data_IF_942078712139
#
_entry.id   IF_942078712139
#
_cell.length_a   1.000
_cell.length_b   1.000
_cell.length_c   1.000
_cell.angle_alpha   90.00
_cell.angle_beta   90.00
_cell.angle_gamma   90.00
#
_symmetry.space_group_name_H-M   'P 1'
#
loop_
_entity.id
_entity.type
_entity.pdbx_description
1 polymer ?
#
# COMPACT_ATOMS: atom_id res chain seq x y z
N UNK A 1 -5.10 -66.45 -4.23
CA UNK A 1 -4.36 -65.26 -4.21
C UNK A 1 -3.14 -65.33 -5.08
N UNK A 2 -3.93 -64.41 -6.32
CA UNK A 2 -2.56 -64.62 -7.43
C UNK A 2 -2.32 -62.91 -7.37
N UNK A 3 -0.77 -63.12 -7.21
CA UNK A 3 -0.06 -61.75 -7.75
C UNK A 3 0.71 -62.03 -9.27
N UNK A 4 0.18 -61.41 -10.14
CA UNK A 4 0.49 -61.66 -11.60
C UNK A 4 1.58 -61.07 -11.33
N UNK A 5 2.93 -61.78 -11.97
CA UNK A 5 4.36 -61.06 -12.45
C UNK A 5 4.40 -59.94 -13.33
N UNK A 6 4.95 -58.56 -12.67
CA UNK A 6 5.02 -57.64 -12.94
C UNK A 6 6.30 -57.83 -14.07
N UNK A 7 6.48 -58.00 -15.23
CA UNK A 7 7.44 -58.25 -16.28
C UNK A 7 8.77 -56.76 -15.98
N UNK A 8 9.72 -56.80 -16.05
CA UNK A 8 11.06 -55.77 -15.97
C UNK A 8 10.81 -54.93 -17.32
N UNK A 9 10.08 -55.72 -18.48
CA UNK A 9 10.07 -54.47 -18.88
C UNK A 9 8.58 -53.60 -18.87
N UNK A 10 7.58 -53.63 -17.58
CA UNK A 10 6.63 -53.20 -17.17
C UNK A 10 7.27 -51.98 -16.35
N UNK A 11 8.21 -52.60 -15.72
CA UNK A 11 9.06 -51.80 -14.54
C UNK A 11 9.88 -50.12 -15.31
N UNK A 12 10.51 -51.25 -16.46
CA UNK A 12 11.03 -49.86 -16.96
C UNK A 12 10.13 -48.91 -18.04
N UNK A 13 9.34 -49.50 -18.47
CA UNK A 13 8.50 -48.17 -18.90
C UNK A 13 7.41 -47.27 -17.95
N UNK A 14 7.12 -47.90 -16.69
CA UNK A 14 6.76 -47.41 -15.58
C UNK A 14 8.01 -46.08 -14.99
N UNK A 15 8.85 -46.41 -15.14
CA UNK A 15 9.70 -45.23 -14.91
C UNK A 15 10.53 -44.47 -15.89
N UNK A 16 10.21 -44.48 -17.33
CA UNK A 16 10.23 -44.12 -18.16
C UNK A 16 9.43 -42.79 -18.28
N UNK A 17 7.83 -43.17 -18.09
CA UNK A 17 7.03 -42.28 -18.06
C UNK A 17 6.70 -41.28 -16.45
N UNK A 18 7.56 -41.94 -15.44
CA UNK A 18 7.82 -40.95 -14.25
C UNK A 18 8.73 -39.53 -14.82
N UNK A 19 9.58 -39.97 -15.87
CA UNK A 19 10.89 -38.97 -15.94
C UNK A 19 10.45 -38.12 -17.18
N UNK A 20 8.95 -38.14 -17.25
CA UNK A 20 8.38 -36.95 -18.21
C UNK A 20 7.65 -36.07 -17.61
N UNK A 21 6.89 -36.46 -16.15
CA UNK A 21 6.60 -35.22 -15.10
C UNK A 21 7.66 -34.43 -14.51
N UNK A 22 9.13 -34.54 -14.40
CA UNK A 22 9.76 -33.97 -13.66
C UNK A 22 10.51 -32.56 -14.48
N UNK A 23 10.21 -32.12 -15.31
CA UNK A 23 10.29 -30.84 -15.26
C UNK A 23 8.83 -29.80 -15.98
N UNK A 24 8.91 -29.09 -14.84
CA UNK A 24 7.99 -27.81 -15.05
C UNK A 24 8.86 -27.20 -14.58
N UNK A 25 10.27 -26.75 -14.80
CA UNK A 25 10.90 -25.74 -14.03
C UNK A 25 10.47 -24.23 -14.87
N UNK A 26 9.53 -23.50 -13.40
CA UNK A 26 9.70 -21.97 -14.00
C UNK A 26 11.07 -21.53 -14.14
N UNK A 27 10.99 -20.82 -15.84
CA UNK A 27 12.11 -20.09 -15.68
C UNK A 27 11.76 -19.22 -15.06
N UNK A 28 12.30 -18.59 -14.28
CA UNK A 28 12.08 -17.66 -13.07
C UNK A 28 12.70 -16.49 -14.37
N UNK A 29 12.21 -15.71 -14.95
CA UNK A 29 13.04 -14.48 -15.60
C UNK A 29 13.68 -13.56 -15.42
N UNK A 30 14.99 -13.85 -15.66
CA UNK A 30 15.82 -12.78 -14.43
C UNK A 30 16.18 -11.59 -14.61
N UNK A 31 15.36 -11.19 -15.89
CA UNK A 31 15.39 -9.89 -16.46
C UNK A 31 13.91 -9.22 -16.10
N UNK A 32 12.94 -10.41 -15.31
CA UNK A 32 11.57 -9.42 -15.08
C UNK A 32 11.55 -8.15 -14.10
N UNK A 33 11.40 -7.06 -14.10
CA UNK A 33 11.23 -5.97 -13.01
C UNK A 33 10.88 -6.22 -12.11
N UNK A 34 11.45 -5.97 -10.72
CA UNK A 34 11.23 -6.22 -9.18
C UNK A 34 10.29 -5.18 -8.77
N UNK A 35 9.94 -4.34 -9.35
CA UNK A 35 8.68 -3.75 -9.18
C UNK A 35 7.62 -3.49 -10.22
N UNK A 36 6.51 -3.35 -10.54
CA UNK A 36 5.60 -3.07 -11.42
C UNK A 36 4.72 -2.20 -11.29
N UNK A 37 4.52 -1.07 -12.19
CA UNK A 37 3.58 0.35 -11.64
C UNK A 37 2.20 -0.06 -11.95
N UNK A 38 1.42 0.56 -10.83
CA UNK A 38 0.25 0.28 -10.95
C UNK A 38 -0.69 1.64 -11.56
N UNK A 39 -1.28 1.88 -12.33
CA UNK A 39 -2.28 3.13 -12.30
C UNK A 39 -3.31 3.41 -11.32
N UNK A 40 -3.88 4.35 -10.97
CA UNK A 40 -5.27 4.04 -9.55
C UNK A 40 -5.94 3.82 -10.21
N UNK A 41 -6.73 3.77 -11.47
CA UNK A 41 -7.38 2.55 -12.08
C UNK A 41 -7.51 1.09 -11.49
N UNK A 42 -5.89 1.02 -11.78
CA UNK A 42 -5.93 -0.66 -10.85
C UNK A 42 -5.84 -0.64 -9.98
N UNK A 43 -5.35 -0.37 -8.38
CA UNK A 43 -4.97 -0.24 -7.61
C UNK A 43 -5.99 0.54 -6.70
N UNK A 44 -6.94 1.68 -7.18
CA UNK A 44 -7.90 2.52 -6.41
C UNK A 44 -7.32 3.75 -5.77
N UNK A 45 -6.07 3.58 -5.40
CA UNK A 45 -5.21 4.72 -5.24
C UNK A 45 -5.15 5.51 -6.39
N UNK A 46 -5.64 7.15 -5.99
CA UNK A 46 -5.22 8.31 -6.76
C UNK A 46 -5.30 9.62 -5.67
N UNK A 47 -3.79 9.90 -5.76
CA UNK A 47 -3.73 10.63 -4.53
C UNK A 47 -2.39 11.45 -4.72
N UNK A 48 -2.47 12.92 -5.09
CA UNK A 48 -0.91 13.58 -4.77
C UNK A 48 -0.68 15.20 -3.84
N UNK A 49 -0.14 14.88 -3.36
CA UNK A 49 0.27 15.61 -2.34
C UNK A 49 0.67 17.25 -3.08
N UNK A 50 -0.26 17.99 -4.00
CA UNK A 50 -0.04 19.24 -4.86
C UNK A 50 0.15 20.06 -4.12
N UNK A 51 1.71 20.65 -4.11
CA UNK A 51 1.87 22.03 -3.43
C UNK A 51 2.45 22.72 -4.78
N UNK A 52 1.30 24.31 -4.80
CA UNK A 52 1.12 25.14 -5.93
C UNK A 52 2.10 26.31 -5.69
N UNK A 53 3.60 26.60 -6.20
CA UNK A 53 4.10 27.73 -5.74
C UNK A 53 3.65 28.78 -6.23
N UNK A 54 3.54 29.70 -5.89
CA UNK A 54 2.52 31.38 -6.50
C UNK A 54 3.30 32.55 -5.61
N UNK A 55 3.10 33.41 -6.28
CA UNK A 55 3.72 34.85 -6.66
C UNK A 55 3.95 34.96 -4.61
N UNK A 56 2.95 34.84 -3.79
CA UNK A 56 2.40 35.52 -2.87
C UNK A 56 2.57 33.82 -2.04
N UNK A 57 2.58 32.98 -2.33
CA UNK A 57 2.66 31.63 -1.48
C UNK A 57 3.68 30.91 -2.18
N UNK A 58 5.04 30.67 -1.89
CA UNK A 58 6.03 29.73 -1.97
C UNK A 58 7.24 29.82 -0.62
N UNK A 59 8.16 29.38 -1.28
CA UNK A 59 9.19 29.00 -0.17
C UNK A 59 9.90 30.26 0.49
N UNK A 60 9.96 31.23 0.15
CA UNK A 60 10.13 32.62 0.70
C UNK A 60 9.72 33.51 1.48
N UNK A 61 8.01 33.31 1.03
CA UNK A 61 6.86 33.52 1.99
C UNK A 61 6.48 32.48 3.06
N UNK A 62 7.46 31.67 3.22
CA UNK A 62 6.98 29.87 4.54
C UNK A 62 8.31 29.28 3.77
N UNK A 63 8.73 29.37 5.03
CA UNK A 63 10.19 28.44 4.80
C UNK A 63 9.87 27.16 4.82
N UNK A 64 9.05 26.67 5.40
CA UNK A 64 8.08 25.26 5.18
C UNK A 64 7.28 24.80 4.22
N UNK A 65 7.39 25.38 3.20
CA UNK A 65 6.57 24.89 1.77
C UNK A 65 7.02 23.79 1.20
N UNK A 66 7.86 23.01 1.36
CA UNK A 66 7.93 21.62 0.96
C UNK A 66 8.28 20.59 1.80
N UNK A 67 8.38 21.00 3.43
CA UNK A 67 8.62 20.28 4.33
C UNK A 67 6.76 19.28 4.89
N UNK A 68 7.01 18.57 4.50
CA UNK A 68 5.57 17.67 4.62
C UNK A 68 4.88 16.59 3.89
N UNK A 69 4.42 16.55 3.98
CA UNK A 69 3.57 15.18 3.50
C UNK A 69 3.88 13.47 3.88
N UNK A 70 3.59 12.80 4.21
CA UNK A 70 3.75 11.02 4.49
C UNK A 70 3.06 10.13 4.24
N UNK A 71 2.88 8.97 4.34
CA UNK A 71 2.60 8.08 4.30
C UNK A 71 2.53 6.72 5.41
N UNK A 72 1.11 7.03 5.85
CA UNK A 72 0.85 5.69 7.08
C UNK A 72 0.51 4.80 6.51
N UNK A 73 1.61 3.12 6.98
CA UNK A 73 0.31 2.19 6.72
C UNK A 73 0.54 1.37 8.16
N UNK A 74 -0.89 0.37 8.15
CA UNK A 74 -1.21 0.14 9.37
C UNK A 74 -2.44 -0.59 9.60
N UNK A 75 -2.46 -2.19 9.95
CA UNK A 75 -3.93 -2.66 9.88
C UNK A 75 -4.84 -1.78 10.68
N UNK A 76 -5.43 -0.73 10.41
CA UNK A 76 -6.77 0.09 11.29
C UNK A 76 -7.95 -0.80 11.31
N UNK A 77 -8.30 -2.16 10.90
CA UNK A 77 -9.66 -2.83 10.88
C UNK A 77 -9.27 -4.32 11.69
N UNK A 78 -8.49 -4.09 11.44
CA UNK A 78 -7.64 -5.33 12.27
C UNK A 78 -8.08 -6.95 10.94
N UNK A 79 -8.34 -6.61 10.12
CA UNK A 79 -8.34 -7.58 8.67
C UNK A 79 -6.97 -8.33 8.23
N UNK A 80 -5.87 -8.44 8.80
CA UNK A 80 -4.60 -8.57 8.44
C UNK A 80 -4.20 -8.24 7.49
N UNK A 81 -4.63 -6.77 6.98
CA UNK A 81 -4.48 -6.26 5.84
C UNK A 81 -3.81 -4.77 5.98
N UNK A 82 -2.76 -4.62 5.61
CA UNK A 82 -2.38 -3.03 6.05
C UNK A 82 -3.04 -2.07 4.65
N UNK A 83 -3.59 -0.85 5.47
CA UNK A 83 -4.32 0.32 4.82
C UNK A 83 -3.08 1.22 5.14
N UNK A 84 -3.25 2.01 3.76
CA UNK A 84 -2.48 3.26 3.35
C UNK A 84 -3.57 4.83 3.83
N UNK A 85 -2.93 5.42 4.74
CA UNK A 85 -2.91 7.08 4.69
C UNK A 85 -2.10 7.74 4.33
N UNK A 86 -2.76 8.55 3.24
CA UNK A 86 -1.64 9.64 2.84
C UNK A 86 -1.77 10.81 3.19
N UNK A 87 -1.03 11.67 3.65
CA UNK A 87 -1.37 12.97 4.19
C UNK A 87 -0.40 13.83 3.04
N UNK A 88 -1.55 15.26 3.07
CA UNK A 88 -0.99 16.57 2.57
C UNK A 88 -0.79 17.63 3.20
N UNK A 89 0.34 18.32 2.49
CA UNK A 89 0.54 19.77 2.41
C UNK A 89 -0.46 20.65 2.21
N UNK A 90 -1.07 20.66 1.06
CA UNK A 90 -2.05 21.53 1.00
C UNK A 90 -3.12 20.99 0.23
N UNK A 91 -4.37 20.66 0.72
CA UNK A 91 -5.10 19.64 0.57
C UNK A 91 -5.79 18.76 1.88
N UNK A 92 -6.62 17.90 0.89
CA UNK A 92 -7.30 16.75 2.27
C UNK A 92 -5.93 15.68 2.20
N UNK A 93 -6.18 15.13 3.62
CA UNK A 93 -5.31 13.56 3.67
C UNK A 93 -6.60 12.30 2.76
N UNK A 94 -5.85 11.41 2.89
CA UNK A 94 -6.64 10.45 2.33
C UNK A 94 -6.27 9.06 2.56
N UNK A 95 -7.67 8.14 3.46
CA UNK A 95 -7.43 6.99 3.56
C UNK A 95 -8.27 6.05 2.95
N UNK A 96 -7.18 4.86 3.01
CA UNK A 96 -7.52 4.09 1.42
C UNK A 96 -7.42 2.45 2.48
N UNK A 97 -8.52 1.82 2.54
CA UNK A 97 -8.34 0.75 2.93
C UNK A 97 -8.41 -0.30 1.92
N UNK A 98 -7.78 -1.73 1.86
CA UNK A 98 -7.27 -2.30 1.47
C UNK A 98 -8.12 -3.73 0.98
N UNK A 99 -8.07 -3.22 -0.11
CA UNK A 99 -9.27 -4.53 0.04
C UNK A 99 -8.20 -6.18 -1.07
N UNK A 100 -7.39 -6.05 -0.41
CA UNK A 100 -6.53 -7.12 -0.93
C UNK A 100 -6.25 -7.09 -2.74
N UNK A 101 -4.85 -8.08 -2.84
CA UNK A 101 -4.57 -8.31 -4.57
C UNK A 101 -4.73 -6.29 -5.15
N UNK A 102 -3.65 -5.55 -3.75
CA UNK A 102 -3.06 -4.42 -4.24
C UNK A 102 -4.48 -3.10 -4.89
N UNK A 103 -5.71 -3.98 -4.11
CA UNK A 103 -6.74 -2.71 -4.73
C UNK A 103 -7.34 -1.70 -3.43
N UNK A 104 -7.57 -1.00 -3.37
CA UNK A 104 -8.10 0.29 -2.53
C UNK A 104 -9.00 0.83 -2.58
N UNK A 105 -9.54 1.08 -1.46
CA UNK A 105 -11.04 2.01 -1.56
C UNK A 105 -10.42 3.10 -1.05
N UNK A 106 -11.08 4.56 -1.32
CA UNK A 106 -10.94 5.82 -0.91
C UNK A 106 -12.25 5.51 0.57
N UNK A 107 -11.93 5.66 1.65
CA UNK A 107 -13.36 5.69 2.61
C UNK A 107 -12.79 6.83 3.68
N UNK A 108 -12.19 8.07 3.05
CA UNK A 108 -11.81 9.13 3.65
C UNK A 108 -12.92 10.21 4.18
N UNK A 109 -13.83 10.12 3.98
CA UNK A 109 -15.10 10.71 4.13
C UNK A 109 -15.92 10.10 5.17
N UNK A 110 -16.07 8.67 5.49
CA UNK A 110 -16.98 8.11 6.07
C UNK A 110 -16.25 7.68 7.43
N UNK A 111 -14.49 7.70 6.93
CA UNK A 111 -13.97 7.53 8.50
C UNK A 111 -13.66 8.85 9.27
N UNK A 112 -14.01 10.23 8.98
CA UNK A 112 -13.86 11.35 8.97
C UNK A 112 -12.43 11.46 9.16
N UNK A 113 -11.35 11.33 8.30
CA UNK A 113 -10.09 11.52 8.41
C UNK A 113 -9.57 12.23 7.83
N UNK A 114 -10.32 12.97 7.09
CA UNK A 114 -9.83 13.71 5.82
C UNK A 114 -9.16 15.09 6.00
N UNK A 115 -8.39 15.32 7.86
CA UNK A 115 -7.78 16.51 8.17
C UNK A 115 -8.98 17.77 8.10
N UNK A 116 -8.64 18.25 9.24
CA UNK A 116 -9.40 19.87 8.85
C UNK A 116 -8.58 21.52 8.99
N UNK A 117 -6.82 20.79 9.23
CA UNK A 117 -5.73 21.64 9.05
C UNK A 117 -5.29 21.41 7.45
N UNK A 118 -5.00 22.86 7.23
CA UNK A 118 -4.20 22.79 6.02
C UNK A 118 -2.22 22.53 6.51
N UNK A 119 -1.67 21.98 5.90
CA UNK A 119 -0.14 21.58 6.13
C UNK A 119 0.19 20.55 6.87
N UNK A 120 -0.51 19.54 6.71
CA UNK A 120 -0.12 18.17 7.25
C UNK A 120 1.42 17.91 6.96
N UNK A 121 2.17 17.71 7.92
CA UNK A 121 3.85 17.61 7.92
C UNK A 121 3.82 15.97 8.40
N UNK A 122 3.64 15.05 9.20
CA UNK A 122 4.28 13.79 9.14
C UNK A 122 2.71 13.03 9.59
N UNK A 123 2.47 11.54 9.71
CA UNK A 123 1.98 11.01 10.41
C UNK A 123 2.52 9.41 10.69
N UNK A 124 1.71 8.93 11.73
CA UNK A 124 1.62 7.60 12.15
C UNK A 124 1.17 6.76 12.90
N UNK A 125 1.27 5.21 12.29
CA UNK A 125 -0.04 4.78 12.85
C UNK A 125 0.32 3.73 13.73
N UNK A 126 -0.11 4.15 15.17
CA UNK A 126 0.09 2.95 16.44
C UNK A 126 -0.79 2.93 17.32
N UNK A 127 -1.02 1.64 17.84
CA UNK A 127 -2.52 1.93 18.95
C UNK A 127 -1.44 2.25 20.47
N UNK A 128 -1.82 3.71 20.65
CA UNK A 128 -1.15 4.63 21.66
C UNK A 128 -2.31 4.19 23.05
N UNK A 129 -3.53 3.90 22.59
CA UNK A 129 -4.45 3.51 24.50
C UNK A 129 -4.19 1.84 24.89
N UNK A 130 -3.30 1.12 24.02
CA UNK A 130 -3.35 -0.17 24.02
C UNK A 130 -4.92 -0.92 24.15
N UNK A 131 -6.00 -0.74 23.03
CA UNK A 131 -7.05 -0.90 22.94
C UNK A 131 -7.24 -2.02 21.51
N UNK A 132 -5.90 -2.56 21.32
CA UNK A 132 -5.47 -3.39 20.35
C UNK A 132 -6.16 -2.87 18.87
N UNK A 133 -6.68 -1.75 18.36
CA UNK A 133 -6.68 -0.47 16.85
C UNK A 133 -5.37 0.36 16.79
N UNK A 134 -4.97 0.12 16.20
CA UNK A 134 -3.87 1.55 15.83
C UNK A 134 -5.07 2.75 15.65
N UNK A 135 -4.38 3.71 16.22
CA UNK A 135 -4.40 5.36 15.75
C UNK A 135 -3.90 6.06 14.92
N UNK A 136 -4.31 7.24 14.59
CA UNK A 136 -3.96 8.11 13.81
C UNK A 136 -3.12 9.15 14.44
N UNK A 137 -2.20 9.28 14.22
CA UNK A 137 -1.54 10.68 14.71
C UNK A 137 -0.83 11.47 13.37
N UNK A 138 -1.26 12.91 13.48
CA UNK A 138 -1.41 13.74 12.95
C UNK A 138 -0.40 14.73 12.47
N UNK A 139 0.85 15.47 12.42
CA UNK A 139 1.50 16.39 12.94
C UNK A 139 0.76 17.23 11.78
N UNK A 140 0.61 18.67 12.49
CA UNK A 140 0.22 19.57 11.34
C UNK A 140 1.49 20.67 11.58
N UNK A 141 1.82 21.76 10.99
CA UNK A 141 3.18 22.73 11.25
C UNK A 141 2.35 23.61 10.52
N UNK A 142 2.24 25.04 10.56
CA UNK A 142 2.52 26.64 10.64
C UNK A 142 1.24 27.10 10.48
N UNK A 143 1.15 28.37 10.23
CA UNK A 143 -0.40 28.98 10.87
C UNK A 143 -0.51 29.36 9.34
N UNK A 144 -1.14 28.62 7.90
CA UNK A 144 -1.53 29.55 6.66
C UNK A 144 -3.02 30.01 6.77
N UNK A 145 -3.16 31.12 6.38
CA UNK A 145 -4.17 31.77 6.04
C UNK A 145 -5.19 30.72 5.64
N UNK A 146 -6.37 30.68 6.62
CA UNK A 146 -7.15 29.63 6.27
C UNK A 146 -7.30 28.26 7.14
N UNK A 147 -6.38 28.20 7.63
CA UNK A 147 -6.16 26.85 8.39
C UNK A 147 -7.45 27.76 10.45
N UNK A 148 -8.14 26.31 10.24
CA UNK A 148 -9.14 26.93 11.85
C UNK A 148 -8.40 26.12 13.06
N UNK A 149 -7.52 27.23 13.73
CA UNK A 149 -7.34 26.49 15.06
C UNK A 149 -8.55 25.93 15.95
#
# INVERSE_FOLDING_TARGET
MALKEISIRNLVIIWSLFGLFSCNTKQENQDAPLFKSLLGSQSGIDFENKVIDTKDFNIFSYRNFYNGAGVGIGDLNNDGLPDVYMISNSGSNKLFLNLGNLKFKDITISSGVKGEHIWSTGVVMVDINNDGYLDIYVSNAGNVKGDTK
#
